data_IF_413470061131
#
_entry.id   IF_413470061131
#
_cell.length_a   1.000
_cell.length_b   1.000
_cell.length_c   1.000
_cell.angle_alpha   90.00
_cell.angle_beta   90.00
_cell.angle_gamma   90.00
#
_symmetry.space_group_name_H-M   'P 1'
#
loop_
_entity.id
_entity.type
_entity.pdbx_description
1 polymer ?
#
# COMPACT_ATOMS: atom_id res chain seq x y z
N UNK A 1 10.45 12.15 24.24
CA UNK A 1 10.88 11.21 23.52
C UNK A 1 9.88 10.91 22.41
N UNK A 2 10.66 10.03 21.67
CA UNK A 2 10.03 9.43 20.42
C UNK A 2 8.96 8.48 21.02
N UNK A 3 7.62 8.56 20.43
CA UNK A 3 6.71 7.38 20.36
C UNK A 3 6.80 6.51 19.19
N UNK A 4 5.91 5.27 19.10
CA UNK A 4 6.50 4.50 17.88
C UNK A 4 6.22 4.70 16.73
N UNK A 5 5.27 6.11 16.91
CA UNK A 5 4.36 6.44 15.57
C UNK A 5 5.84 7.38 15.09
N UNK A 6 6.28 7.99 15.86
CA UNK A 6 7.31 9.40 15.34
C UNK A 6 8.41 8.79 15.12
N UNK A 7 8.76 6.83 14.99
CA UNK A 7 9.78 6.16 14.50
C UNK A 7 9.14 5.79 12.94
N UNK A 8 7.97 5.25 12.88
CA UNK A 8 7.21 5.47 11.79
C UNK A 8 7.13 6.98 10.61
N UNK A 9 6.61 7.67 11.38
CA UNK A 9 7.06 8.93 10.44
C UNK A 9 8.60 9.21 10.12
N UNK A 10 9.52 8.76 10.62
CA UNK A 10 11.26 8.87 10.16
C UNK A 10 11.37 7.85 9.49
N UNK A 11 11.07 6.95 8.78
CA UNK A 11 11.33 6.31 7.91
C UNK A 11 11.31 6.39 6.53
N UNK A 12 12.44 6.72 6.21
CA UNK A 12 13.38 7.42 4.77
C UNK A 12 12.68 6.30 3.30
N UNK A 13 12.66 4.61 3.85
CA UNK A 13 12.15 3.86 2.66
C UNK A 13 11.05 3.18 2.74
N UNK A 14 10.38 2.29 2.03
CA UNK A 14 9.48 1.25 2.99
C UNK A 14 10.41 -0.08 3.72
N UNK A 15 11.89 -0.21 3.64
CA UNK A 15 11.82 -0.81 3.75
C UNK A 15 12.45 -0.64 5.20
N UNK A 16 12.70 0.29 5.58
CA UNK A 16 12.56 0.66 7.26
C UNK A 16 11.87 1.26 7.99
N UNK A 17 10.79 1.42 6.82
CA UNK A 17 9.02 1.34 7.88
C UNK A 17 8.65 -0.09 7.93
N UNK A 18 8.74 -0.85 7.20
CA UNK A 18 8.79 -2.20 7.87
C UNK A 18 9.85 -2.59 8.88
N UNK A 19 10.99 -2.49 9.02
CA UNK A 19 12.33 -2.70 9.79
C UNK A 19 11.51 -2.34 10.84
N UNK A 20 11.18 -0.88 11.20
CA UNK A 20 10.38 -0.19 11.82
C UNK A 20 9.22 -0.62 12.71
N UNK A 21 8.42 -1.19 11.83
CA UNK A 21 6.89 -2.22 12.45
C UNK A 21 7.29 -3.30 12.68
N UNK A 22 8.50 -4.21 12.41
CA UNK A 22 9.07 -5.57 13.27
C UNK A 22 9.72 -5.10 14.43
N UNK A 23 10.27 -4.02 14.71
CA UNK A 23 11.22 -3.94 16.08
C UNK A 23 9.96 -3.52 16.67
N UNK A 24 8.80 -2.73 16.39
CA UNK A 24 7.56 -2.35 17.35
C UNK A 24 6.63 -3.29 18.11
N UNK A 25 6.76 -4.56 16.95
CA UNK A 25 6.22 -5.72 17.02
C UNK A 25 6.64 -6.52 18.09
N UNK A 26 8.45 -6.60 18.02
CA UNK A 26 8.57 -7.84 18.81
C UNK A 26 10.33 -7.20 19.61
N UNK A 27 10.67 -5.80 19.85
CA UNK A 27 11.57 -5.42 20.55
C UNK A 27 11.07 -4.08 20.80
N UNK A 28 9.95 -3.68 21.08
CA UNK A 28 9.46 -2.13 21.44
C UNK A 28 10.63 -1.48 22.43
N UNK A 29 10.96 -1.81 23.50
CA UNK A 29 12.11 -1.38 24.34
C UNK A 29 13.62 -0.69 23.97
N UNK A 30 13.53 -1.58 21.97
CA UNK A 30 14.82 -0.60 21.47
C UNK A 30 14.49 0.27 21.05
N UNK A 31 13.36 1.62 21.25
CA UNK A 31 12.78 2.81 21.38
C UNK A 31 12.47 3.22 21.94
N UNK A 32 13.18 3.05 23.43
CA UNK A 32 12.54 3.37 24.38
C UNK A 32 14.36 4.56 25.22
N UNK A 33 15.00 4.41 23.76
CA UNK A 33 16.54 5.53 23.80
C UNK A 33 15.42 6.74 24.58
N UNK A 34 16.29 7.39 25.65
CA UNK A 34 15.93 8.70 26.50
C UNK A 34 17.10 9.68 26.48
N UNK A 35 18.46 8.83 26.10
CA UNK A 35 19.60 9.88 26.06
C UNK A 35 19.47 11.48 24.44
N UNK A 36 19.48 12.58 24.57
CA UNK A 36 19.58 13.65 24.25
C UNK A 36 20.96 13.67 23.76
N UNK A 37 21.17 13.43 22.05
CA UNK A 37 22.25 13.82 21.66
C UNK A 37 22.72 15.56 21.95
N UNK A 38 24.04 15.49 22.05
CA UNK A 38 24.74 16.71 22.15
C UNK A 38 24.13 17.81 20.91
N UNK A 39 24.23 19.39 21.15
CA UNK A 39 24.04 19.99 20.22
C UNK A 39 25.24 19.59 18.61
N UNK A 40 24.96 20.15 17.56
CA UNK A 40 25.57 19.62 16.45
C UNK A 40 27.12 20.87 16.34
N UNK A 41 27.96 19.97 16.28
CA UNK A 41 29.64 20.76 16.50
C UNK A 41 30.33 20.05 15.24
N UNK A 42 31.85 20.61 15.18
CA UNK A 42 33.08 20.15 14.12
C UNK A 42 32.97 18.53 14.05
N UNK A 43 32.63 18.17 15.63
CA UNK A 43 33.14 16.72 16.32
C UNK A 43 32.36 16.24 16.83
N UNK A 44 31.20 16.60 17.31
CA UNK A 44 30.16 15.38 17.63
C UNK A 44 28.66 16.23 17.41
N UNK A 45 27.46 15.50 17.30
CA UNK A 45 26.66 15.69 17.11
C UNK A 45 25.17 14.34 17.85
N UNK A 46 24.11 14.51 17.36
CA UNK A 46 23.08 13.92 17.04
C UNK A 46 23.10 12.70 16.28
N UNK A 47 22.54 11.72 16.38
CA UNK A 47 22.64 10.67 15.33
C UNK A 47 22.09 11.33 13.69
N UNK A 48 22.74 11.26 12.82
CA UNK A 48 22.36 11.63 11.49
C UNK A 48 21.43 11.59 10.90
N UNK A 49 20.63 10.39 11.60
CA UNK A 49 19.34 9.93 10.98
C UNK A 49 17.50 10.40 12.03
N UNK A 50 18.18 10.45 13.02
CA UNK A 50 16.96 10.97 13.67
C UNK A 50 17.42 12.24 14.34
N UNK A 51 18.37 12.34 14.18
CA UNK A 51 18.84 14.40 14.63
C UNK A 51 18.13 14.78 16.26
N UNK A 52 18.05 13.70 17.18
CA UNK A 52 17.80 13.66 18.55
C UNK A 52 19.19 13.02 19.36
N UNK A 53 18.86 11.77 19.40
CA UNK A 53 19.54 10.90 20.11
C UNK A 53 20.78 10.91 20.13
N UNK A 54 21.64 10.83 21.09
CA UNK A 54 22.92 10.15 20.89
C UNK A 54 23.70 9.53 20.13
N UNK A 55 24.90 9.92 19.87
CA UNK A 55 25.41 8.16 18.93
C UNK A 55 26.50 7.47 19.60
N UNK A 56 25.85 6.17 18.91
CA UNK A 56 26.92 4.87 20.03
C UNK A 56 28.29 5.46 20.10
N UNK A 57 28.86 5.24 21.34
CA UNK A 57 30.46 5.92 21.55
C UNK A 57 31.35 4.44 20.72
N UNK A 58 30.82 3.90 19.52
CA UNK A 58 31.69 2.88 19.05
C UNK A 58 32.71 3.70 18.51
N UNK A 59 34.04 3.28 18.01
CA UNK A 59 34.97 3.75 17.55
C UNK A 59 35.00 3.69 16.11
N UNK A 60 33.90 3.38 15.15
CA UNK A 60 34.01 2.81 13.90
C UNK A 60 33.18 4.14 12.91
N UNK A 61 33.38 3.96 11.67
CA UNK A 61 32.23 5.02 10.94
C UNK A 61 30.78 4.34 11.26
N UNK A 62 30.06 3.30 11.72
CA UNK A 62 29.04 2.87 12.43
C UNK A 62 28.42 3.92 13.67
N UNK A 63 29.53 4.60 13.87
CA UNK A 63 29.18 5.43 14.96
C UNK A 63 28.38 6.97 14.75
N UNK A 64 27.77 6.85 13.81
CA UNK A 64 26.83 8.16 13.20
C UNK A 64 25.43 7.89 13.76
N UNK A 65 24.95 6.62 14.12
CA UNK A 65 24.02 6.54 14.41
C UNK A 65 23.61 6.44 16.27
N UNK A 66 22.65 6.47 16.33
CA UNK A 66 21.65 6.07 17.57
C UNK A 66 21.45 4.71 17.26
N UNK A 67 21.33 3.30 18.70
CA UNK A 67 21.02 2.60 18.69
C UNK A 67 19.87 2.05 17.95
N UNK A 68 18.66 2.95 18.12
CA UNK A 68 17.27 2.64 17.36
C UNK A 68 17.62 2.50 15.88
N UNK A 69 18.55 3.84 15.61
CA UNK A 69 18.57 3.92 13.99
C UNK A 69 19.22 3.29 13.43
N UNK A 70 20.37 2.45 13.75
CA UNK A 70 21.18 1.40 13.42
C UNK A 70 20.22 0.37 13.07
N UNK A 71 19.80 -0.33 14.51
CA UNK A 71 19.22 -1.15 14.58
C UNK A 71 17.76 -1.14 12.86
N UNK A 72 17.22 -0.03 12.76
CA UNK A 72 16.77 -0.33 11.82
C UNK A 72 16.96 -0.25 10.41
N UNK A 73 18.13 0.52 10.03
CA UNK A 73 19.02 0.66 8.67
C UNK A 73 19.54 -0.86 8.47
N UNK A 74 20.23 -1.47 9.23
CA UNK A 74 20.73 -2.98 9.06
C UNK A 74 20.13 -3.79 9.12
N UNK A 75 18.69 -3.79 8.95
CA UNK A 75 17.50 -4.76 8.78
C UNK A 75 17.23 -4.11 7.72
N UNK A 76 16.56 -3.07 7.52
CA UNK A 76 16.38 -2.39 6.00
C UNK A 76 17.29 -2.78 5.47
N UNK A 77 18.26 -3.26 5.41
CA UNK A 77 19.30 -3.40 3.78
C UNK A 77 19.02 -5.22 3.84
N UNK A 78 18.20 -5.29 4.64
CA UNK A 78 17.70 -7.35 4.20
C UNK A 78 16.15 -7.44 3.51
N UNK A 79 15.68 -5.87 3.73
CA UNK A 79 13.71 -6.06 3.38
C UNK A 79 14.03 -5.04 1.93
N UNK A 80 14.85 -5.01 1.39
CA UNK A 80 14.63 -4.04 0.23
C UNK A 80 13.88 -4.92 -0.73
N UNK A 81 13.97 -6.14 -1.28
CA UNK A 81 12.73 -6.46 -2.17
C UNK A 81 11.58 -6.81 -1.46
N UNK A 82 11.65 -7.35 -0.06
CA UNK A 82 10.64 -7.51 0.36
C UNK A 82 9.62 -6.30 0.41
N UNK A 83 10.24 -4.87 0.47
CA UNK A 83 9.65 -3.71 0.44
C UNK A 83 8.78 -3.18 -0.65
N UNK A 84 9.27 -3.49 -1.96
CA UNK A 84 9.11 -3.11 -3.03
C UNK A 84 7.97 -4.38 -3.48
N UNK A 85 7.65 -5.35 -2.94
CA UNK A 85 5.87 -5.95 -2.81
C UNK A 85 5.41 -5.84 -2.02
N UNK A 86 5.67 -5.26 -1.14
CA UNK A 86 4.79 -4.56 0.02
C UNK A 86 3.60 -3.33 -0.11
N UNK A 87 2.38 -3.63 0.50
CA UNK A 87 0.94 -2.71 0.64
C UNK A 87 1.12 -1.84 2.08
N UNK A 88 0.72 -1.01 2.01
CA UNK A 88 0.78 -0.26 3.53
C UNK A 88 -0.80 -0.16 3.14
N UNK A 89 -1.91 -0.11 4.31
CA UNK A 89 -2.86 0.31 4.73
C UNK A 89 -2.96 1.06 6.09
N UNK A 90 -3.41 2.34 5.89
CA UNK A 90 -3.64 3.25 6.96
C UNK A 90 -5.13 3.25 7.04
N UNK A 91 -5.97 2.29 8.15
CA UNK A 91 -7.11 3.00 8.69
C UNK A 91 -6.89 3.70 9.53
N UNK A 92 -8.57 4.33 9.19
CA UNK A 92 -8.77 5.24 10.06
C UNK A 92 -10.26 4.67 10.47
N UNK A 93 -11.39 4.04 11.17
CA UNK A 93 -12.19 3.50 11.33
C UNK A 93 -12.64 3.50 12.72
N UNK A 94 -13.99 3.56 12.98
CA UNK A 94 -15.41 3.73 13.92
C UNK A 94 -14.68 3.07 15.16
N UNK A 95 -14.08 1.72 14.85
CA UNK A 95 -13.75 0.82 15.95
C UNK A 95 -12.80 -0.09 15.44
N UNK A 96 -11.48 -0.41 16.13
CA UNK A 96 -10.47 -1.21 15.81
C UNK A 96 -10.83 -2.76 15.50
N UNK A 97 -10.66 -3.95 14.52
CA UNK A 97 -11.10 -4.97 14.20
C UNK A 97 -10.07 -5.86 15.03
N UNK A 98 -11.09 -6.53 16.44
CA UNK A 98 -10.20 -7.25 17.59
C UNK A 98 -9.32 -8.12 16.39
N UNK A 99 -9.16 -9.44 15.28
CA UNK A 99 -8.75 -9.64 14.69
C UNK A 99 -7.01 -9.38 14.62
N UNK A 100 -7.48 -7.67 14.63
CA UNK A 100 -5.90 -7.35 13.90
C UNK A 100 -5.34 -6.94 15.95
N UNK A 101 -6.25 -6.25 16.58
CA UNK A 101 -5.35 -6.40 18.03
C UNK A 101 -4.70 -7.45 18.45
N UNK A 102 -5.57 -8.78 18.48
CA UNK A 102 -5.24 -10.05 18.73
C UNK A 102 -4.24 -10.67 17.89
N UNK A 103 -3.56 -9.77 16.28
CA UNK A 103 -2.72 -10.69 15.47
C UNK A 103 -3.41 -12.13 15.33
N UNK A 104 -4.32 -12.76 15.21
CA UNK A 104 -5.37 -14.09 15.40
C UNK A 104 -5.79 -14.29 13.55
N UNK A 105 -5.98 -15.14 13.30
CA UNK A 105 -6.88 -15.41 11.81
C UNK A 105 -5.57 -15.32 10.85
N UNK A 106 -6.28 -14.76 9.43
CA UNK A 106 -5.42 -14.03 8.86
C UNK A 106 -4.34 -12.80 8.65
N UNK A 107 -4.54 -12.03 10.35
CA UNK A 107 -3.62 -11.28 10.34
C UNK A 107 -2.33 -11.90 11.23
N UNK A 108 -2.17 -13.36 11.63
CA UNK A 108 -1.32 -13.97 12.05
C UNK A 108 -0.23 -14.48 11.13
N UNK A 109 -0.63 -15.01 9.42
CA UNK A 109 0.44 -15.59 8.41
C UNK A 109 0.51 -14.39 7.17
N UNK A 110 -0.43 -13.32 6.88
CA UNK A 110 -0.85 -12.81 5.84
C UNK A 110 -0.50 -11.12 6.13
N UNK A 111 0.27 -10.58 7.06
CA UNK A 111 0.61 -9.64 7.80
C UNK A 111 2.23 -9.65 7.84
N UNK A 112 2.62 -8.45 7.12
CA UNK A 112 4.22 -8.37 7.34
C UNK A 112 4.57 -7.69 8.49
N UNK A 113 3.88 -6.58 9.06
CA UNK A 113 3.83 -5.88 10.11
C UNK A 113 2.45 -5.22 10.74
N UNK A 114 2.32 -4.75 11.59
CA UNK A 114 1.12 -4.02 12.00
C UNK A 114 1.39 -3.10 12.93
N UNK A 115 1.09 -1.84 13.25
CA UNK A 115 1.06 -1.24 14.35
C UNK A 115 -0.49 -0.01 14.31
N UNK A 116 -1.04 -0.17 15.78
CA UNK A 116 -1.44 -0.03 16.66
C UNK A 116 -1.59 1.75 16.91
N UNK A 117 -2.22 2.68 16.50
CA UNK A 117 -1.89 4.29 16.71
C UNK A 117 -2.91 4.19 17.97
N UNK A 118 -3.94 4.30 17.91
CA UNK A 118 -4.98 4.54 19.31
C UNK A 118 -6.06 3.35 18.73
N UNK A 119 -7.45 3.50 19.58
CA UNK A 119 -9.01 2.92 19.06
C UNK A 119 -9.21 2.53 17.91
N UNK A 120 -8.66 3.68 16.89
CA UNK A 120 -9.38 3.93 15.62
C UNK A 120 -8.19 3.73 14.51
N UNK A 121 -7.26 3.84 14.70
CA UNK A 121 -5.96 4.12 13.63
C UNK A 121 -5.18 2.53 13.78
N UNK A 122 -5.32 2.31 12.84
CA UNK A 122 -3.93 1.20 12.60
C UNK A 122 -2.74 1.49 10.93
N UNK A 123 -2.11 1.06 11.23
CA UNK A 123 -1.06 0.68 9.89
C UNK A 123 -0.45 -0.83 9.54
N UNK A 124 -1.10 -1.53 8.63
CA UNK A 124 -1.01 -2.47 7.88
C UNK A 124 -0.02 -2.82 7.28
N UNK A 125 0.64 -3.40 7.02
CA UNK A 125 1.64 -3.86 5.74
C UNK A 125 1.56 -4.93 5.66
N UNK A 126 1.16 -5.09 4.07
CA UNK A 126 1.20 -6.88 3.42
C UNK A 126 1.58 -7.25 2.27
N UNK A 127 1.65 -8.37 1.48
CA UNK A 127 1.99 -8.28 -0.04
C UNK A 127 0.45 -8.38 -0.78
N UNK A 128 0.44 -7.11 -2.26
CA UNK A 128 -0.45 -6.76 -2.62
C UNK A 128 -1.35 -7.93 -2.93
N UNK A 129 -1.11 -9.50 -3.28
CA UNK A 129 -2.04 -10.18 -3.55
C UNK A 129 -2.65 -10.49 -2.00
N UNK A 130 -2.81 -10.18 -0.77
CA UNK A 130 -3.41 -10.89 0.23
C UNK A 130 -4.63 -9.30 0.30
N UNK A 131 -4.63 -8.15 -0.61
CA UNK A 131 -5.45 -7.66 -0.17
C UNK A 131 -6.83 -7.77 -0.72
N UNK A 132 -7.27 -8.90 -1.59
CA UNK A 132 -8.79 -9.03 -1.74
C UNK A 132 -9.27 -10.06 -0.83
N UNK A 133 -8.56 -11.32 -0.16
CA UNK A 133 -9.15 -11.76 1.02
C UNK A 133 -8.78 -11.23 2.14
N UNK A 134 -7.71 -10.48 2.62
CA UNK A 134 -8.57 -9.31 3.71
C UNK A 134 -9.52 -8.39 3.56
N UNK A 135 -9.90 -7.69 2.48
CA UNK A 135 -10.91 -6.98 2.69
C UNK A 135 -11.90 -8.13 2.54
N UNK A 136 -12.23 -8.68 1.93
CA UNK A 136 -13.47 -9.69 2.30
C UNK A 136 -13.62 -10.27 3.57
N UNK A 137 -12.63 -10.74 4.39
CA UNK A 137 -12.87 -10.96 5.70
C UNK A 137 -13.18 -10.32 6.73
N UNK A 138 -12.16 -8.78 6.66
CA UNK A 138 -12.73 -7.17 6.97
C UNK A 138 -14.23 -7.27 7.00
N UNK A 139 -15.09 -7.49 5.77
CA UNK A 139 -16.43 -7.53 5.69
C UNK A 139 -17.25 -8.34 5.91
N UNK A 140 -16.42 -9.18 5.82
CA UNK A 140 -17.58 -10.57 6.55
C UNK A 140 -17.61 -10.46 8.15
N UNK A 141 -16.35 -10.17 8.91
CA UNK A 141 -16.71 -10.15 10.00
C UNK A 141 -17.37 -9.01 10.48
N UNK A 142 -16.69 -8.50 10.13
CA UNK A 142 -17.23 -6.80 10.79
C UNK A 142 -18.69 -5.75 9.87
N UNK A 143 -18.92 -6.14 8.82
CA UNK A 143 -20.03 -6.19 8.03
C UNK A 143 -20.08 -4.70 7.54
N UNK A 144 -21.57 -3.78 7.79
CA UNK A 144 -22.04 -3.04 7.42
C UNK A 144 -21.41 -1.75 9.05
N UNK A 145 -20.98 -2.57 9.67
CA UNK A 145 -20.74 -2.24 11.38
C UNK A 145 -19.73 -1.38 11.28
N UNK A 146 -18.47 -1.75 10.37
CA UNK A 146 -17.20 -0.94 10.26
C UNK A 146 -17.47 0.13 9.79
N UNK A 147 -17.17 1.12 10.03
CA UNK A 147 -16.92 2.37 9.62
C UNK A 147 -15.65 3.50 9.23
N UNK A 148 -15.37 4.60 8.02
CA UNK A 148 -14.89 5.13 8.05
C UNK A 148 -13.94 5.10 6.88
N UNK A 149 -12.25 5.21 6.53
CA UNK A 149 -11.25 4.93 6.26
C UNK A 149 -10.39 4.17 5.86
N UNK A 150 -9.57 3.39 4.58
CA UNK A 150 -8.59 2.83 4.41
C UNK A 150 -8.27 3.44 2.96
N UNK A 151 -7.06 3.59 3.46
CA UNK A 151 -5.83 4.27 2.53
C UNK A 151 -4.89 3.58 2.06
N UNK A 152 -5.01 2.80 0.88
CA UNK A 152 -3.92 1.83 0.54
C UNK A 152 -2.95 2.16 -0.55
N UNK A 153 -1.51 2.07 -0.41
CA UNK A 153 -0.55 2.68 -1.10
C UNK A 153 0.79 1.32 -1.11
N UNK A 154 1.28 1.77 -1.84
CA UNK A 154 2.44 0.71 -2.09
C UNK A 154 3.41 1.46 -1.05
N UNK A 155 4.82 0.62 -1.10
CA UNK A 155 5.55 1.28 -0.29
C UNK A 155 6.49 1.71 -1.29
N UNK A 156 8.11 3.00 -1.07
CA UNK A 156 8.36 3.50 -1.87
C UNK A 156 10.14 3.02 -1.76
N UNK A 157 10.97 3.23 -2.45
CA UNK A 157 12.73 2.90 -2.83
C UNK A 157 12.72 4.36 -1.61
N UNK A 158 14.69 4.26 -1.86
CA UNK A 158 15.34 5.65 -1.58
C UNK A 158 14.98 6.44 -2.79
N UNK A 159 13.65 7.14 -1.92
CA UNK A 159 14.01 8.73 -3.42
C UNK A 159 14.92 9.58 -2.95
N UNK A 160 15.33 11.24 -3.69
CA UNK A 160 15.83 11.86 -3.15
C UNK A 160 15.25 13.46 -2.02
N UNK A 161 13.93 13.09 -2.29
CA UNK A 161 12.94 14.14 -1.99
C UNK A 161 11.88 13.78 -1.29
N UNK A 162 11.24 12.73 -1.44
CA UNK A 162 10.23 12.50 -0.41
C UNK A 162 10.20 10.94 0.10
N UNK A 163 10.66 11.00 1.15
CA UNK A 163 10.43 9.65 2.06
C UNK A 163 9.44 8.78 2.32
N UNK A 164 9.37 7.75 2.74
CA UNK A 164 8.20 7.05 3.25
C UNK A 164 7.28 7.87 4.24
N UNK A 165 7.99 8.15 5.02
CA UNK A 165 7.76 8.96 6.38
C UNK A 165 6.47 10.48 5.82
N UNK A 166 7.09 11.10 4.96
CA UNK A 166 6.24 12.00 4.90
C UNK A 166 5.17 11.41 3.42
N UNK A 167 5.38 10.32 2.82
CA UNK A 167 3.88 9.76 2.01
C UNK A 167 3.26 9.78 3.31
N UNK A 168 3.41 8.69 4.53
CA UNK A 168 2.46 8.30 5.58
C UNK A 168 1.90 9.73 5.85
N UNK A 169 2.42 10.92 6.61
CA UNK A 169 2.42 12.04 6.98
C UNK A 169 1.30 12.77 6.12
N UNK A 170 1.21 12.73 4.76
CA UNK A 170 0.41 13.36 3.91
C UNK A 170 -1.09 12.36 4.10
N UNK A 171 -0.92 11.03 4.03
CA UNK A 171 -1.96 10.29 3.80
C UNK A 171 -2.82 9.92 4.67
N UNK A 172 -2.48 10.39 6.20
CA UNK A 172 -2.72 10.66 7.78
C UNK A 172 -3.57 12.06 7.66
N UNK A 173 -3.05 13.13 7.07
CA UNK A 173 -3.37 14.39 6.92
C UNK A 173 -4.88 13.99 6.62
N UNK A 174 -5.03 13.76 5.37
CA UNK A 174 -6.12 13.51 4.47
C UNK A 174 -7.25 12.85 4.82
N UNK A 175 -7.26 12.25 6.34
CA UNK A 175 -8.56 11.48 6.74
C UNK A 175 -9.59 12.34 7.23
N UNK A 176 -9.25 13.56 7.75
CA UNK A 176 -10.24 14.64 7.94
C UNK A 176 -11.00 14.66 6.98
N UNK A 177 -11.06 14.58 5.98
CA UNK A 177 -11.96 14.57 4.63
C UNK A 177 -12.93 13.90 5.25
N UNK A 178 -12.71 12.78 5.68
CA UNK A 178 -14.06 11.77 5.25
C UNK A 178 -15.02 11.84 6.38
N UNK A 179 -16.38 11.77 6.30
CA UNK A 179 -17.36 11.00 7.07
C UNK A 179 -17.21 9.69 7.76
N UNK A 180 -17.49 9.59 8.90
CA UNK A 180 -17.37 8.03 9.61
C UNK A 180 -18.85 7.76 9.30
N UNK A 181 -19.59 7.63 8.06
CA UNK A 181 -21.19 7.56 7.78
C UNK A 181 -21.06 5.93 7.23
N UNK A 182 -19.73 5.38 6.47
CA UNK A 182 -19.42 4.18 5.31
C UNK A 182 -18.06 3.92 5.71
N UNK A 183 -18.05 2.88 4.98
CA UNK A 183 -16.56 2.03 5.17
C UNK A 183 -16.10 2.17 3.38
N UNK A 184 -15.45 3.20 3.32
CA UNK A 184 -14.33 3.82 1.81
C UNK A 184 -13.34 2.90 2.05
N UNK A 185 -12.27 3.30 0.95
CA UNK A 185 -11.29 2.53 0.45
C UNK A 185 -10.79 3.88 -0.56
N UNK A 186 -9.66 4.05 -0.28
CA UNK A 186 -9.13 5.08 -1.14
C UNK A 186 -7.66 4.22 -1.77
N UNK A 187 -7.38 4.52 -2.72
CA UNK A 187 -6.80 3.92 -3.88
C UNK A 187 -5.57 4.33 -4.49
N UNK A 188 -4.04 4.23 -4.09
CA UNK A 188 -3.29 4.45 -4.85
C UNK A 188 -2.13 3.23 -5.33
N UNK A 189 -2.19 3.24 -6.77
CA UNK A 189 -1.60 2.35 -7.72
C UNK A 189 -0.25 2.48 -7.41
N UNK A 190 0.51 4.34 -7.41
CA UNK A 190 1.72 4.91 -6.75
C UNK A 190 1.60 5.33 -6.02
N UNK A 191 2.79 5.23 -5.06
CA UNK A 191 2.81 6.30 -3.50
C UNK A 191 2.25 7.80 -3.87
N UNK A 192 3.30 8.09 -5.14
CA UNK A 192 3.41 9.89 -5.44
C UNK A 192 2.20 10.41 -5.58
N UNK A 193 1.20 9.45 -6.18
CA UNK A 193 -0.09 9.41 -6.21
C UNK A 193 -0.88 10.59 -5.19
N UNK A 194 -0.42 10.27 -3.93
CA UNK A 194 -0.64 10.53 -3.04
C UNK A 194 -0.76 12.79 -3.03
N UNK A 195 0.42 12.62 -3.71
CA UNK A 195 0.62 14.65 -3.90
C UNK A 195 -0.59 14.84 -5.00
N UNK A 196 -0.83 14.10 -5.78
CA UNK A 196 -1.89 14.98 -6.99
C UNK A 196 -3.12 13.50 -7.26
N UNK A 197 -4.01 14.46 -5.73
CA UNK A 197 -5.45 13.69 -5.50
C UNK A 197 -6.20 13.53 -6.59
N UNK A 198 -6.34 15.18 -7.20
CA UNK A 198 -7.51 16.26 -7.62
C UNK A 198 -8.07 15.50 -8.73
N UNK A 199 -7.23 15.09 -9.89
CA UNK A 199 -6.90 14.79 -10.95
C UNK A 199 -7.89 13.29 -10.97
N UNK A 200 -7.24 12.20 -9.66
CA UNK A 200 -7.95 10.88 -10.37
C UNK A 200 -9.13 10.95 -9.31
N UNK A 201 -9.60 12.10 -8.23
CA UNK A 201 -10.53 12.21 -8.04
C UNK A 201 -11.88 12.23 -8.82
N UNK A 202 -11.81 12.94 -9.67
CA UNK A 202 -12.71 13.53 -10.66
C UNK A 202 -12.97 12.57 -11.84
N UNK A 203 -11.69 12.15 -11.80
CA UNK A 203 -12.07 10.82 -12.62
C UNK A 203 -12.65 9.85 -11.91
N UNK A 204 -13.05 9.63 -10.64
CA UNK A 204 -13.88 8.48 -10.28
C UNK A 204 -12.86 7.43 -9.88
N UNK A 205 -11.75 7.85 -9.64
CA UNK A 205 -10.68 6.24 -9.67
C UNK A 205 -9.84 6.19 -8.83
N UNK A 206 -10.05 7.36 -7.38
CA UNK A 206 -9.37 7.22 -6.12
C UNK A 206 -10.17 6.88 -5.03
N UNK A 207 -11.47 6.84 -4.90
CA UNK A 207 -11.80 6.55 -3.79
C UNK A 207 -13.82 5.98 -4.06
N UNK A 208 -13.55 4.38 -2.96
CA UNK A 208 -14.53 3.85 -3.39
C UNK A 208 -15.54 3.58 -2.11
N UNK A 209 -16.59 2.93 -2.06
CA UNK A 209 -17.39 2.44 -1.41
C UNK A 209 -16.41 0.62 -1.04
N UNK A 210 -16.30 -0.23 -0.11
CA UNK A 210 -15.71 -0.95 -0.10
C UNK A 210 -16.41 -2.43 -0.37
N UNK A 211 -17.82 -2.28 -0.97
CA UNK A 211 -18.22 -3.12 -1.80
C UNK A 211 -18.07 -3.19 -3.58
N UNK A 212 -18.26 -1.80 -3.78
CA UNK A 212 -17.85 -1.51 -5.02
C UNK A 212 -16.03 -2.22 -5.36
N UNK A 213 -15.12 -1.46 -4.44
CA UNK A 213 -13.90 -2.24 -4.54
C UNK A 213 -13.63 -3.37 -4.67
N UNK A 214 -14.12 -4.22 -3.80
CA UNK A 214 -14.16 -5.46 -3.57
C UNK A 214 -14.54 -6.33 -4.89
N UNK A 215 -15.81 -5.38 -5.74
CA UNK A 215 -15.64 -6.27 -6.92
C UNK A 215 -14.35 -5.50 -8.22
N UNK A 216 -14.13 -4.37 -7.93
CA UNK A 216 -13.28 -4.41 -9.05
C UNK A 216 -12.08 -5.08 -9.08
N UNK A 217 -11.98 -5.49 -7.50
CA UNK A 217 -10.56 -6.45 -7.29
C UNK A 217 -11.04 -7.79 -7.66
N UNK A 218 -12.57 -8.31 -7.52
CA UNK A 218 -13.29 -9.32 -8.29
C UNK A 218 -12.80 -9.23 -9.63
N UNK A 219 -13.36 -8.28 -10.43
CA UNK A 219 -13.04 -8.17 -11.81
C UNK A 219 -11.49 -8.41 -12.43
N UNK A 220 -10.41 -7.79 -11.47
CA UNK A 220 -9.10 -7.75 -12.00
C UNK A 220 -8.84 -9.20 -11.68
N UNK A 221 -9.21 -9.87 -10.62
CA UNK A 221 -8.82 -11.12 -10.62
C UNK A 221 -9.15 -12.24 -11.76
N UNK A 222 -10.39 -12.29 -12.20
CA UNK A 222 -11.24 -12.85 -13.11
C UNK A 222 -9.84 -12.56 -14.54
N UNK A 223 -9.60 -11.00 -15.17
CA UNK A 223 -8.93 -10.98 -15.77
C UNK A 223 -7.76 -11.24 -15.77
N UNK A 224 -7.08 -10.74 -14.77
CA UNK A 224 -5.91 -11.83 -14.63
C UNK A 224 -5.51 -13.25 -14.76
N UNK A 225 -6.62 -13.68 -14.51
CA UNK A 225 -6.70 -15.52 -14.91
C UNK A 225 -7.18 -16.04 -16.18
N UNK A 226 -8.12 -14.69 -16.77
CA UNK A 226 -8.26 -15.45 -18.17
C UNK A 226 -7.30 -15.50 -19.32
N UNK A 227 -6.40 -14.29 -19.31
CA UNK A 227 -6.00 -13.22 -19.99
C UNK A 227 -4.51 -13.78 -19.50
N UNK A 228 -3.32 -13.73 -20.36
CA UNK A 228 -2.16 -14.10 -20.27
C UNK A 228 -1.39 -12.92 -19.94
N UNK A 229 -0.42 -12.45 -19.67
CA UNK A 229 0.05 -10.91 -19.61
C UNK A 229 0.55 -10.44 -21.07
N UNK A 230 0.71 -10.97 -22.08
CA UNK A 230 1.06 -10.53 -23.36
C UNK A 230 -0.77 -9.90 -24.17
N UNK A 231 -1.13 -11.09 -23.79
CA UNK A 231 -3.03 -10.71 -24.28
C UNK A 231 -3.55 -9.49 -23.38
N UNK A 232 -2.80 -9.21 -22.18
CA UNK A 232 -3.33 -8.29 -21.36
C UNK A 232 -2.56 -6.83 -21.90
N UNK A 233 -1.17 -7.13 -22.46
CA UNK A 233 -0.64 -5.64 -23.09
C UNK A 233 -0.95 -5.31 -24.08
N UNK A 234 -1.50 -6.47 -25.53
CA UNK A 234 -2.59 -6.13 -26.44
C UNK A 234 -3.48 -5.67 -26.28
N UNK A 235 -4.45 -5.86 -25.47
CA UNK A 235 -5.55 -5.45 -25.04
C UNK A 235 -5.37 -4.31 -24.75
N UNK A 236 -4.29 -3.81 -23.98
CA UNK A 236 -4.07 -2.18 -23.50
C UNK A 236 -3.99 -1.26 -24.33
N UNK A 237 -3.40 -2.02 -25.34
CA UNK A 237 -2.60 -1.20 -27.04
C UNK A 237 -3.99 -0.93 -27.77
N UNK A 238 -4.84 -1.67 -27.64
CA UNK A 238 -6.34 -1.61 -28.13
C UNK A 238 -7.07 -0.94 -27.87
N UNK A 239 -7.12 -0.82 -26.68
CA UNK A 239 -8.09 0.10 -26.04
C UNK A 239 -7.90 1.54 -26.11
N UNK A 240 -6.24 2.14 -26.28
CA UNK A 240 -6.02 3.13 -26.23
C UNK A 240 -5.63 3.78 -27.71
N UNK A 241 -5.93 2.98 -28.70
CA UNK A 241 -6.59 3.61 -30.35
C UNK A 241 -7.54 4.34 -30.38
N UNK A 242 -7.05 5.71 -30.64
CA UNK A 242 -8.09 6.85 -30.47
C UNK A 242 -8.59 6.67 -32.33
N UNK A 243 -8.59 6.14 -33.10
CA UNK A 243 -8.90 6.09 -34.57
C UNK A 243 -9.93 4.78 -34.43
N UNK A 244 -11.16 4.63 -34.89
CA UNK A 244 -12.26 4.05 -34.27
C UNK A 244 -12.24 2.80 -35.19
N UNK A 245 -11.56 3.13 -36.85
CA UNK A 245 -11.97 2.27 -37.55
C UNK A 245 -10.53 0.84 -37.45
N UNK A 246 -9.34 1.95 -36.86
CA UNK A 246 -8.17 1.12 -36.93
C UNK A 246 -8.60 0.04 -35.51
N UNK A 247 -9.22 0.36 -34.38
CA UNK A 247 -9.17 -0.02 -33.23
C UNK A 247 -10.61 -1.06 -33.43
N UNK A 248 -11.52 -1.16 -34.62
CA UNK A 248 -12.19 -2.04 -34.87
C UNK A 248 -11.45 -3.34 -35.89
N UNK A 249 -10.63 -2.70 -36.14
CA UNK A 249 -9.80 -4.14 -37.38
C UNK A 249 -8.81 -4.50 -35.87
N UNK A 250 -7.93 -4.41 -34.80
CA UNK A 250 -7.03 -5.01 -34.26
C UNK A 250 -8.20 -5.85 -33.35
N UNK A 251 -9.43 -4.79 -32.61
CA UNK A 251 -9.85 -6.14 -31.79
C UNK A 251 -11.05 -6.98 -32.35
N UNK A 252 -11.52 -7.13 -33.91
CA UNK A 252 -11.56 -8.36 -34.40
C UNK A 252 -10.74 -9.31 -34.30
N UNK A 253 -9.23 -8.85 -34.88
CA UNK A 253 -8.00 -9.93 -34.57
C UNK A 253 -7.79 -10.25 -33.41
N UNK A 254 -7.22 -9.54 -32.35
CA UNK A 254 -7.41 -9.54 -30.90
C UNK A 254 -8.55 -10.75 -30.72
N UNK A 255 -9.94 -10.82 -30.99
CA UNK A 255 -10.89 -11.31 -30.45
C UNK A 255 -10.76 -13.30 -31.70
N UNK A 256 -10.03 -13.13 -32.76
CA UNK A 256 -9.88 -14.11 -33.22
C UNK A 256 -8.79 -14.81 -32.35
N UNK A 257 -7.84 -14.70 -31.70
CA UNK A 257 -6.81 -15.14 -31.10
C UNK A 257 -6.92 -15.72 -29.63
N UNK A 258 -8.30 -14.83 -29.28
CA UNK A 258 -8.69 -15.53 -27.90
C UNK A 258 -9.48 -16.78 -27.40
N UNK A 259 -9.61 -17.30 -26.21
CA UNK A 259 -10.22 -18.43 -26.00
C UNK A 259 -12.22 -18.05 -25.97
N UNK A 260 -12.98 -18.88 -26.42
CA UNK A 260 -14.40 -18.44 -26.34
C UNK A 260 -14.35 -17.62 -24.52
N UNK A 261 -14.10 -18.24 -23.72
CA UNK A 261 -13.93 -17.54 -21.95
C UNK A 261 -14.14 -16.25 -22.04
N UNK A 262 -12.95 -15.85 -22.21
CA UNK A 262 -12.50 -14.35 -23.12
C UNK A 262 -13.07 -13.44 -23.74
N UNK A 263 -13.49 -14.17 -24.81
CA UNK A 263 -14.71 -13.17 -25.41
C UNK A 263 -15.69 -12.97 -24.86
N UNK A 264 -16.22 -13.99 -24.03
CA UNK A 264 -17.57 -13.67 -23.11
C UNK A 264 -17.40 -13.04 -22.66
N UNK A 265 -16.02 -12.91 -21.67
CA UNK A 265 -16.14 -12.04 -20.19
C UNK A 265 -16.04 -10.48 -20.85
N UNK A 266 -14.84 -10.01 -22.00
CA UNK A 266 -14.68 -8.80 -22.37
C UNK A 266 -16.19 -8.66 -22.94
N UNK A 267 -17.02 -9.27 -23.61
CA UNK A 267 -18.25 -8.91 -24.27
C UNK A 267 -19.35 -8.60 -22.98
N UNK A 268 -19.30 -9.84 -21.94
CA UNK A 268 -20.46 -8.99 -20.99
C UNK A 268 -20.01 -7.61 -20.00
N UNK A 269 -18.84 -7.62 -19.83
CA UNK A 269 -18.17 -6.19 -19.32
C UNK A 269 -18.42 -4.94 -20.17
N UNK A 270 -18.43 -5.01 -21.38
CA UNK A 270 -18.68 -4.12 -22.71
C UNK A 270 -17.29 -3.16 -22.57
N UNK A 271 -16.06 -3.99 -22.34
CA UNK A 271 -14.57 -3.24 -22.05
C UNK A 271 -14.59 -2.14 -23.22
N UNK A 272 -14.72 -2.26 -24.28
CA UNK A 272 -14.47 -1.66 -25.27
C UNK A 272 -15.46 0.23 -25.05
N UNK A 273 -16.01 0.27 -24.15
CA UNK A 273 -16.97 1.55 -23.91
C UNK A 273 -16.63 1.88 -22.56
N UNK A 274 -15.71 1.60 -22.17
CA UNK A 274 -15.19 2.16 -20.67
C UNK A 274 -14.92 3.40 -20.91
N UNK A 275 -14.80 4.17 -19.68
CA UNK A 275 -13.14 5.43 -19.62
C UNK A 275 -12.17 4.64 -19.53
N UNK A 276 -11.63 5.57 -20.53
CA UNK A 276 -9.72 5.43 -20.48
C UNK A 276 -9.60 5.03 -18.63
N UNK A 277 -9.57 6.00 -18.38
CA UNK A 277 -9.38 6.30 -16.40
C UNK A 277 -10.07 4.56 -15.60
N UNK A 278 -11.27 3.90 -16.15
CA UNK A 278 -11.89 2.80 -15.40
C UNK A 278 -11.15 1.58 -16.04
N UNK A 279 -10.43 1.86 -17.20
CA UNK A 279 -8.91 0.80 -18.07
C UNK A 279 -8.09 0.89 -17.56
N UNK A 280 -7.41 2.07 -17.32
CA UNK A 280 -6.24 2.37 -16.49
C UNK A 280 -6.30 1.53 -14.94
N UNK A 281 -7.46 1.77 -14.25
CA UNK A 281 -7.28 1.44 -13.13
C UNK A 281 -7.85 0.02 -12.79
N UNK A 282 -8.26 -1.13 -14.05
CA UNK A 282 -8.01 -2.32 -13.90
C UNK A 282 -7.04 -2.85 -14.26
N UNK A 283 -5.94 -2.23 -15.31
CA UNK A 283 -4.44 -2.60 -15.27
C UNK A 283 -3.76 -2.68 -14.05
N UNK A 284 -4.13 -1.35 -13.01
CA UNK A 284 -3.22 -0.90 -12.30
C UNK A 284 -3.62 -2.23 -11.03
N UNK A 285 -4.93 -2.52 -11.00
CA UNK A 285 -5.88 -3.67 -9.80
C UNK A 285 -5.01 -4.96 -10.47
N UNK A 286 -4.57 -5.36 -11.17
CA UNK A 286 -3.90 -6.74 -11.49
C UNK A 286 -3.09 -6.94 -10.59
N UNK A 287 -1.99 -5.84 -10.18
CA UNK A 287 -1.05 -5.77 -9.73
C UNK A 287 -1.36 -6.56 -8.47
N UNK A 288 -2.80 -6.27 -7.95
CA UNK A 288 -2.56 -6.21 -6.49
C UNK A 288 -3.76 -7.57 -6.31
N UNK A 289 -3.74 -8.53 -6.99
CA UNK A 289 -4.71 -9.96 -6.66
C UNK A 289 -4.08 -11.00 -7.31
N UNK A 290 -4.02 -12.03 -6.52
CA UNK A 290 -3.71 -13.30 -6.79
C UNK A 290 -4.81 -14.02 -7.73
N UNK A 291 -3.75 -15.03 -8.93
CA UNK A 291 -4.71 -15.96 -9.99
C UNK A 291 -6.34 -16.59 -8.99
N UNK A 292 -6.54 -16.60 -9.77
CA UNK A 292 -8.30 -17.92 -9.26
C UNK A 292 -6.82 -18.88 -9.08
N UNK A 293 -6.77 -19.76 -7.98
CA UNK A 293 -6.60 -21.51 -7.85
C UNK A 293 -7.66 -21.93 -8.68
N UNK A 294 -7.89 -23.17 -9.94
CA UNK A 294 -8.70 -24.00 -10.13
C UNK A 294 -8.78 -25.23 -9.21
N UNK A 295 -9.34 -25.34 -8.37
CA UNK A 295 -9.87 -26.05 -7.41
C UNK A 295 -9.57 -27.32 -8.12
#
# INVERSE_FOLDING_TARGET
MLTGFDWLRRSRTGAELLATLEYLAVTPDLFAETEVGPPLSALNGPCLRCWLYTRMAEAKAEALYCRPCRAVINRARKLGMASRRTILIWGFTNRLPRQLRERQGFYAGNVRGSYVYDERHFLLAMQPQQLKPWLQELVLYHGADLKGLLQILPTIGAGEETGMGDILTRVIHREADFSMDRLRVRFFAEAYQVIRLHARDLEGILTFEVADFLSLLEMAAVFRTLLRPEEQQALKQILEIDTPGEAQFYWGRFLGLVNQEVKDMLNAWQIRHWPKSRVSLLFELVDYVGFYQAN
#
